data_IF_607271139976
#
_entry.id   IF_607271139976
#
_cell.length_a   1.000
_cell.length_b   1.000
_cell.length_c   1.000
_cell.angle_alpha   90.00
_cell.angle_beta   90.00
_cell.angle_gamma   90.00
#
_symmetry.space_group_name_H-M   'P 1'
#
loop_
_entity.id
_entity.type
_entity.pdbx_description
1 polymer ?
2 non-polymer ?
3 non-polymer ?
4 non-polymer ?
5 water ?
#
# COMPACT_ATOMS: atom_id res chain seq x y z
N UNK A 40 -16.23 10.78 13.16
CA UNK A 40 -15.48 10.78 11.87
C UNK A 40 -14.48 9.61 11.87
N UNK A 41 -14.52 8.74 10.86
CA UNK A 41 -13.53 7.63 10.71
C UNK A 41 -12.16 8.22 10.42
N UNK A 42 -11.17 7.83 11.23
CA UNK A 42 -9.75 8.18 11.00
C UNK A 42 -9.22 7.22 9.93
N UNK A 43 -8.57 7.78 8.91
CA UNK A 43 -8.04 6.97 7.78
C UNK A 43 -6.50 6.99 7.87
N UNK A 44 -5.93 5.81 8.01
CA UNK A 44 -4.46 5.62 8.19
C UNK A 44 -3.99 4.63 7.15
N UNK A 45 -2.99 5.00 6.38
CA UNK A 45 -2.39 4.08 5.38
C UNK A 45 -1.20 3.37 6.01
N UNK A 46 -1.11 2.07 5.78
CA UNK A 46 0.09 1.26 6.10
C UNK A 46 0.93 1.15 4.81
N UNK A 47 2.10 1.75 4.82
CA UNK A 47 3.01 1.79 3.65
C UNK A 47 4.28 0.99 3.94
N UNK A 48 4.81 0.38 2.89
CA UNK A 48 6.06 -0.36 2.97
C UNK A 48 6.37 -1.18 1.73
N UNK A 49 7.62 -1.63 1.67
CA UNK A 49 8.12 -2.47 0.56
C UNK A 49 7.36 -3.78 0.53
N UNK A 50 7.46 -4.47 -0.60
CA UNK A 50 6.99 -5.88 -0.77
C UNK A 50 7.53 -6.72 0.39
N UNK A 51 6.63 -7.47 1.04
CA UNK A 51 6.91 -8.46 2.12
C UNK A 51 7.56 -7.79 3.33
N UNK A 52 7.39 -6.48 3.53
CA UNK A 52 7.82 -5.78 4.77
C UNK A 52 7.04 -6.33 6.00
N UNK A 53 5.82 -6.81 5.82
CA UNK A 53 4.95 -7.23 6.94
C UNK A 53 3.61 -6.51 7.03
N UNK A 54 3.15 -5.84 5.97
CA UNK A 54 1.97 -4.93 6.06
C UNK A 54 0.73 -5.77 6.30
N UNK A 55 0.54 -6.81 5.49
CA UNK A 55 -0.64 -7.70 5.62
C UNK A 55 -0.68 -8.33 7.02
N UNK A 56 0.46 -8.83 7.47
CA UNK A 56 0.62 -9.44 8.81
C UNK A 56 0.22 -8.41 9.88
N UNK A 57 0.71 -7.17 9.76
CA UNK A 57 0.46 -6.10 10.75
C UNK A 57 -1.03 -5.73 10.74
N UNK A 58 -1.57 -5.58 9.55
CA UNK A 58 -2.99 -5.15 9.41
C UNK A 58 -3.91 -6.20 10.07
N UNK A 59 -3.61 -7.49 9.92
CA UNK A 59 -4.44 -8.60 10.45
C UNK A 59 -4.22 -8.72 11.96
N UNK A 60 -3.09 -8.23 12.47
CA UNK A 60 -2.88 -8.05 13.94
C UNK A 60 -3.81 -6.93 14.43
N UNK A 61 -3.71 -5.75 13.83
CA UNK A 61 -4.46 -4.55 14.29
C UNK A 61 -5.97 -4.84 14.30
N UNK A 62 -6.47 -5.43 13.22
CA UNK A 62 -7.92 -5.64 13.02
C UNK A 62 -8.53 -6.27 14.28
N UNK A 63 -7.80 -7.21 14.89
CA UNK A 63 -8.28 -8.05 16.01
C UNK A 63 -8.29 -7.30 17.35
N UNK A 64 -7.65 -6.14 17.43
CA UNK A 64 -7.36 -5.51 18.75
C UNK A 64 -8.47 -4.56 19.18
N UNK A 65 -9.38 -4.19 18.30
CA UNK A 65 -10.48 -3.25 18.62
C UNK A 65 -11.60 -3.46 17.62
N UNK A 66 -12.84 -3.39 18.08
CA UNK A 66 -14.02 -3.52 17.20
C UNK A 66 -14.18 -2.18 16.48
N UNK A 67 -13.49 -1.15 16.94
CA UNK A 67 -13.50 0.20 16.35
C UNK A 67 -12.38 0.30 15.30
N UNK A 68 -11.61 -0.77 15.13
CA UNK A 68 -10.50 -0.88 14.15
C UNK A 68 -10.92 -1.84 13.05
N UNK A 69 -10.87 -1.37 11.81
CA UNK A 69 -11.23 -2.12 10.59
C UNK A 69 -10.07 -1.94 9.60
N UNK A 70 -9.96 -2.84 8.62
CA UNK A 70 -8.82 -2.90 7.66
C UNK A 70 -9.34 -2.92 6.23
N UNK A 71 -8.68 -2.26 5.29
CA UNK A 71 -8.98 -2.47 3.84
C UNK A 71 -7.74 -3.11 3.21
N UNK A 72 -7.75 -4.44 2.98
CA UNK A 72 -6.62 -5.11 2.34
C UNK A 72 -6.44 -4.55 0.93
N UNK A 73 -5.20 -4.61 0.45
CA UNK A 73 -4.82 -4.15 -0.90
C UNK A 73 -5.40 -5.13 -1.92
N UNK A 74 -6.20 -4.67 -2.89
CA UNK A 74 -6.75 -5.57 -3.89
C UNK A 74 -5.69 -6.47 -4.56
N UNK A 75 -4.57 -5.90 -4.97
CA UNK A 75 -3.48 -6.67 -5.64
C UNK A 75 -3.05 -7.82 -4.72
N UNK A 76 -2.91 -7.53 -3.43
CA UNK A 76 -2.52 -8.51 -2.40
C UNK A 76 -3.57 -9.63 -2.40
N UNK A 77 -4.85 -9.27 -2.43
CA UNK A 77 -5.94 -10.27 -2.37
C UNK A 77 -5.95 -11.09 -3.67
N UNK A 78 -5.73 -10.46 -4.84
CA UNK A 78 -5.65 -11.16 -6.15
C UNK A 78 -4.56 -12.25 -6.05
N UNK A 79 -3.43 -11.97 -5.41
CA UNK A 79 -2.27 -12.89 -5.28
C UNK A 79 -2.59 -14.07 -4.33
N UNK A 80 -3.63 -13.94 -3.49
CA UNK A 80 -4.08 -14.94 -2.48
C UNK A 80 -3.09 -14.97 -1.32
N UNK A 91 -13.32 -16.17 -6.93
CA UNK A 91 -14.65 -16.38 -7.56
C UNK A 91 -15.19 -15.05 -8.12
N UNK A 92 -14.92 -13.89 -7.51
CA UNK A 92 -15.51 -12.57 -7.94
C UNK A 92 -14.91 -12.15 -9.29
N UNK A 93 -15.63 -11.32 -10.06
CA UNK A 93 -15.13 -10.89 -11.40
C UNK A 93 -13.86 -10.06 -11.20
N UNK A 94 -13.76 -9.26 -10.13
CA UNK A 94 -12.53 -8.50 -9.85
C UNK A 94 -11.38 -9.50 -9.65
N UNK A 95 -11.60 -10.59 -8.91
CA UNK A 95 -10.51 -11.56 -8.62
C UNK A 95 -10.10 -12.26 -9.91
N UNK A 96 -11.07 -12.61 -10.74
CA UNK A 96 -10.84 -13.29 -12.03
C UNK A 96 -10.02 -12.36 -12.92
N UNK A 97 -10.45 -11.10 -13.06
CA UNK A 97 -9.75 -10.06 -13.84
C UNK A 97 -8.34 -9.89 -13.26
N UNK A 98 -8.23 -9.73 -11.94
CA UNK A 98 -6.94 -9.45 -11.30
C UNK A 98 -5.98 -10.62 -11.42
N UNK A 99 -6.45 -11.86 -11.25
CA UNK A 99 -5.55 -13.00 -11.46
C UNK A 99 -5.02 -13.02 -12.88
N UNK A 100 -5.89 -12.85 -13.89
CA UNK A 100 -5.45 -12.79 -15.30
C UNK A 100 -4.43 -11.66 -15.46
N UNK A 101 -4.72 -10.46 -14.96
CA UNK A 101 -3.79 -9.31 -15.15
C UNK A 101 -2.44 -9.64 -14.51
N UNK A 102 -2.43 -10.21 -13.30
CA UNK A 102 -1.15 -10.61 -12.65
C UNK A 102 -0.36 -11.59 -13.53
N UNK A 103 -1.02 -12.57 -14.11
CA UNK A 103 -0.30 -13.58 -14.93
C UNK A 103 0.20 -12.91 -16.20
N UNK A 104 -0.60 -12.04 -16.81
CA UNK A 104 -0.22 -11.37 -18.07
C UNK A 104 0.99 -10.46 -17.84
N UNK A 105 1.03 -9.85 -16.65
CA UNK A 105 2.13 -8.94 -16.23
C UNK A 105 3.44 -9.73 -16.12
N UNK A 106 3.42 -10.97 -15.62
CA UNK A 106 4.66 -11.78 -15.51
C UNK A 106 5.22 -11.97 -16.91
N UNK A 107 4.35 -12.23 -17.89
CA UNK A 107 4.75 -12.54 -19.29
C UNK A 107 5.25 -11.29 -20.02
N UNK A 108 4.53 -10.17 -20.00
CA UNK A 108 5.09 -8.93 -20.58
C UNK A 108 4.54 -7.68 -19.91
N UNK A 109 5.35 -7.14 -19.00
CA UNK A 109 4.95 -5.95 -18.25
C UNK A 109 4.73 -4.71 -19.13
N UNK A 110 5.49 -4.56 -20.23
CA UNK A 110 5.42 -3.34 -21.07
C UNK A 110 4.09 -3.35 -21.83
N UNK A 111 3.38 -4.48 -21.86
CA UNK A 111 2.06 -4.58 -22.52
C UNK A 111 0.94 -4.27 -21.50
N UNK A 112 1.10 -4.69 -20.23
CA UNK A 112 -0.05 -4.76 -19.28
C UNK A 112 0.09 -3.78 -18.12
N UNK A 113 1.21 -3.08 -17.97
CA UNK A 113 1.41 -2.22 -16.77
C UNK A 113 0.30 -1.18 -16.63
N UNK A 114 -0.03 -0.44 -17.70
CA UNK A 114 -1.07 0.61 -17.66
C UNK A 114 -2.42 -0.01 -17.25
N UNK A 115 -2.81 -1.12 -17.87
CA UNK A 115 -4.09 -1.78 -17.62
C UNK A 115 -4.10 -2.21 -16.15
N UNK A 116 -3.03 -2.87 -15.71
CA UNK A 116 -2.87 -3.38 -14.33
C UNK A 116 -2.96 -2.22 -13.34
N UNK A 117 -2.16 -1.18 -13.53
CA UNK A 117 -2.09 -0.08 -12.53
C UNK A 117 -3.46 0.62 -12.43
N UNK A 118 -4.18 0.83 -13.54
CA UNK A 118 -5.49 1.52 -13.52
C UNK A 118 -6.48 0.62 -12.78
N UNK A 119 -6.47 -0.69 -13.02
CA UNK A 119 -7.48 -1.57 -12.39
C UNK A 119 -7.16 -1.73 -10.90
N UNK A 120 -5.89 -1.80 -10.56
CA UNK A 120 -5.42 -1.93 -9.18
C UNK A 120 -5.91 -0.73 -8.37
N UNK A 121 -5.71 0.46 -8.92
CA UNK A 121 -6.06 1.71 -8.22
C UNK A 121 -7.58 1.84 -8.16
N UNK A 122 -8.30 1.59 -9.25
CA UNK A 122 -9.79 1.62 -9.24
C UNK A 122 -10.30 0.72 -8.10
N UNK A 123 -9.83 -0.53 -8.09
CA UNK A 123 -10.21 -1.62 -7.19
C UNK A 123 -9.97 -1.14 -5.77
N UNK A 124 -8.87 -0.43 -5.56
CA UNK A 124 -8.54 0.08 -4.21
C UNK A 124 -9.55 1.15 -3.79
N UNK A 125 -9.83 2.12 -4.65
CA UNK A 125 -10.75 3.26 -4.34
C UNK A 125 -12.11 2.63 -4.00
N UNK A 126 -12.54 1.67 -4.81
CA UNK A 126 -13.87 1.08 -4.63
C UNK A 126 -13.91 0.43 -3.24
N UNK A 127 -12.89 -0.36 -2.91
CA UNK A 127 -12.80 -1.13 -1.65
C UNK A 127 -12.68 -0.16 -0.46
N UNK A 128 -11.87 0.90 -0.57
CA UNK A 128 -11.71 1.87 0.54
C UNK A 128 -13.06 2.59 0.78
N UNK A 129 -13.73 3.06 -0.27
CA UNK A 129 -15.02 3.79 -0.15
C UNK A 129 -16.09 2.86 0.43
N UNK A 130 -16.11 1.57 0.05
CA UNK A 130 -17.08 0.56 0.55
C UNK A 130 -16.94 0.44 2.08
N UNK A 131 -15.74 0.23 2.59
CA UNK A 131 -15.47 0.18 4.04
C UNK A 131 -15.84 1.49 4.71
N UNK A 132 -15.56 2.64 4.09
CA UNK A 132 -15.78 3.98 4.68
C UNK A 132 -17.27 4.23 4.82
N UNK A 133 -18.05 3.67 3.90
CA UNK A 133 -19.51 3.90 3.79
C UNK A 133 -20.30 2.80 4.53
N UNK A 134 -19.68 1.65 4.77
CA UNK A 134 -20.35 0.44 5.21
C UNK A 134 -20.06 0.12 6.67
N UNK A 135 -18.92 0.55 7.21
CA UNK A 135 -18.38 -0.03 8.46
C UNK A 135 -18.27 1.03 9.57
N UNK A 136 -18.01 0.56 10.79
CA UNK A 136 -17.65 1.37 11.98
C UNK A 136 -18.74 2.41 12.30
N UNK A 137 -20.01 2.20 11.91
CA UNK A 137 -21.06 3.23 12.15
C UNK A 137 -21.39 3.33 13.65
N UNK A 138 -21.23 2.26 14.43
CA UNK A 138 -21.43 2.22 15.91
C UNK A 138 -20.09 2.46 16.67
N UNK A 139 -19.00 2.82 16.00
CA UNK A 139 -17.68 2.93 16.67
C UNK A 139 -17.64 4.20 17.54
N UNK A 140 -16.92 4.15 18.65
CA UNK A 140 -16.68 5.35 19.48
C UNK A 140 -15.54 6.15 18.85
N UNK A 141 -14.40 5.49 18.60
CA UNK A 141 -13.20 6.14 17.98
C UNK A 141 -12.78 5.34 16.75
N UNK A 142 -13.54 5.48 15.62
CA UNK A 142 -13.34 4.63 14.46
C UNK A 142 -12.00 4.95 13.77
N UNK A 143 -11.29 3.89 13.41
CA UNK A 143 -10.03 3.96 12.60
C UNK A 143 -10.15 2.90 11.52
N UNK A 144 -9.91 3.31 10.28
CA UNK A 144 -9.81 2.40 9.13
C UNK A 144 -8.34 2.38 8.69
N UNK A 145 -7.72 1.20 8.73
CA UNK A 145 -6.32 0.98 8.29
C UNK A 145 -6.36 0.52 6.83
N UNK A 146 -5.78 1.31 5.94
CA UNK A 146 -5.57 0.91 4.52
C UNK A 146 -4.26 0.16 4.37
N UNK A 147 -4.30 -1.02 3.74
CA UNK A 147 -3.08 -1.67 3.23
C UNK A 147 -2.66 -0.94 1.94
N UNK A 148 -1.70 -0.03 2.07
CA UNK A 148 -1.23 0.95 1.04
C UNK A 148 -2.36 1.92 0.65
N UNK A 149 -2.08 2.80 -0.30
CA UNK A 149 -2.97 3.91 -0.69
C UNK A 149 -2.90 4.13 -2.20
N UNK A 150 -3.75 5.05 -2.66
CA UNK A 150 -3.73 5.55 -4.06
C UNK A 150 -2.39 6.26 -4.31
N UNK A 151 -1.75 6.84 -3.28
CA UNK A 151 -0.43 7.49 -3.40
C UNK A 151 0.66 6.45 -3.67
N UNK A 152 0.70 5.32 -2.97
CA UNK A 152 1.70 4.26 -3.24
C UNK A 152 1.43 3.66 -4.63
N UNK A 153 0.16 3.61 -5.05
CA UNK A 153 -0.20 3.12 -6.39
C UNK A 153 0.56 3.94 -7.45
N UNK A 154 0.57 5.26 -7.32
CA UNK A 154 1.07 6.19 -8.35
C UNK A 154 2.56 6.45 -8.14
N UNK A 155 2.98 6.81 -6.92
CA UNK A 155 4.32 7.35 -6.63
C UNK A 155 5.31 6.24 -6.38
N UNK A 156 4.84 5.05 -6.09
CA UNK A 156 5.74 3.89 -5.88
C UNK A 156 5.63 3.03 -7.14
N UNK A 157 4.47 2.46 -7.43
CA UNK A 157 4.39 1.32 -8.37
C UNK A 157 4.31 1.81 -9.83
N UNK A 158 3.35 2.68 -10.14
CA UNK A 158 3.08 3.13 -11.51
C UNK A 158 4.33 3.88 -11.95
N UNK A 159 4.87 4.70 -11.04
CA UNK A 159 6.09 5.49 -11.24
C UNK A 159 7.24 4.55 -11.58
N UNK A 160 7.44 3.53 -10.77
CA UNK A 160 8.51 2.52 -10.98
C UNK A 160 8.34 1.86 -12.35
N UNK A 161 7.12 1.49 -12.72
CA UNK A 161 6.87 0.83 -14.03
C UNK A 161 7.20 1.78 -15.20
N UNK A 162 6.89 3.08 -15.11
CA UNK A 162 7.30 4.09 -16.09
C UNK A 162 8.83 4.09 -16.19
N UNK A 163 9.49 4.06 -15.04
CA UNK A 163 10.95 4.15 -14.95
C UNK A 163 11.57 2.88 -15.53
N UNK A 164 10.90 1.74 -15.41
CA UNK A 164 11.40 0.43 -15.91
C UNK A 164 10.96 0.21 -17.36
N UNK A 165 10.50 1.29 -18.02
CA UNK A 165 10.08 1.31 -19.45
C UNK A 165 8.97 0.28 -19.69
N UNK A 166 8.10 0.09 -18.71
CA UNK A 166 6.93 -0.81 -18.85
C UNK A 166 5.71 0.02 -19.19
N UNK A 167 5.79 1.34 -19.07
CA UNK A 167 4.75 2.26 -19.63
C UNK A 167 5.47 3.30 -20.48
N UNK A 168 4.89 3.70 -21.61
CA UNK A 168 5.48 4.79 -22.43
C UNK A 168 4.99 6.12 -21.83
N UNK A 169 5.49 7.25 -22.32
CA UNK A 169 5.11 8.59 -21.80
C UNK A 169 3.58 8.83 -21.87
N UNK A 170 2.93 8.47 -22.96
CA UNK A 170 1.47 8.68 -23.12
C UNK A 170 0.73 7.86 -22.05
N UNK A 171 1.14 6.61 -21.80
CA UNK A 171 0.48 5.71 -20.82
C UNK A 171 0.65 6.33 -19.43
N UNK A 172 1.82 6.84 -19.12
CA UNK A 172 2.16 7.44 -17.81
C UNK A 172 1.40 8.76 -17.64
N UNK A 173 1.34 9.60 -18.68
CA UNK A 173 0.62 10.90 -18.65
C UNK A 173 -0.89 10.64 -18.56
N UNK A 174 -1.40 9.65 -19.29
CA UNK A 174 -2.84 9.28 -19.18
C UNK A 174 -3.11 8.78 -17.76
N UNK A 175 -2.23 7.93 -17.22
CA UNK A 175 -2.37 7.38 -15.85
C UNK A 175 -2.45 8.53 -14.86
N UNK A 176 -1.52 9.46 -14.92
CA UNK A 176 -1.50 10.57 -13.93
C UNK A 176 -2.75 11.45 -14.03
N UNK A 177 -3.21 11.72 -15.26
CA UNK A 177 -4.41 12.53 -15.53
C UNK A 177 -5.64 11.87 -14.87
N UNK A 178 -5.80 10.58 -15.13
CA UNK A 178 -6.84 9.66 -14.61
C UNK A 178 -6.80 9.72 -13.08
N UNK A 179 -5.61 9.52 -12.51
CA UNK A 179 -5.38 9.50 -11.05
C UNK A 179 -5.74 10.85 -10.44
N UNK A 180 -5.22 11.96 -10.99
CA UNK A 180 -5.54 13.33 -10.53
C UNK A 180 -7.05 13.50 -10.54
N UNK A 181 -7.67 13.13 -11.65
CA UNK A 181 -9.14 13.25 -11.79
C UNK A 181 -9.88 12.26 -10.87
N UNK A 182 -9.63 10.94 -10.93
CA UNK A 182 -10.41 9.89 -10.19
C UNK A 182 -10.30 10.20 -8.71
N UNK A 183 -9.31 11.00 -8.28
CA UNK A 183 -9.12 11.39 -6.86
C UNK A 183 -9.71 12.79 -6.63
N UNK A 184 -10.79 13.14 -7.33
CA UNK A 184 -11.60 14.37 -7.03
C UNK A 184 -13.09 14.10 -7.23
N UNK A 188 -11.78 11.94 -2.50
CA UNK A 188 -12.03 13.14 -1.63
C UNK A 188 -12.18 12.75 -0.16
N UNK A 189 -13.16 11.90 0.13
CA UNK A 189 -13.40 11.35 1.48
C UNK A 189 -12.31 10.32 1.82
N UNK A 190 -11.30 10.13 0.98
CA UNK A 190 -10.23 9.10 1.20
C UNK A 190 -8.95 9.76 1.73
N UNK A 191 -8.89 11.09 1.84
CA UNK A 191 -7.66 11.78 2.30
C UNK A 191 -7.25 11.19 3.66
N UNK A 192 -5.94 11.05 3.89
CA UNK A 192 -5.37 10.30 5.03
C UNK A 192 -5.19 11.24 6.22
N UNK A 193 -5.53 10.75 7.41
CA UNK A 193 -5.23 11.44 8.68
C UNK A 193 -3.77 11.17 9.06
N UNK A 194 -3.22 10.03 8.62
CA UNK A 194 -1.88 9.59 9.01
C UNK A 194 -1.38 8.44 8.16
N UNK A 195 -0.05 8.31 8.13
CA UNK A 195 0.65 7.20 7.46
C UNK A 195 1.47 6.48 8.49
N UNK A 196 1.42 5.15 8.43
CA UNK A 196 2.37 4.28 9.16
C UNK A 196 3.25 3.59 8.13
N UNK A 197 4.53 3.92 8.18
CA UNK A 197 5.60 3.38 7.32
C UNK A 197 6.28 2.21 8.04
N UNK A 198 6.05 0.99 7.57
CA UNK A 198 6.79 -0.20 8.05
C UNK A 198 8.10 -0.30 7.25
N UNK A 199 9.19 0.09 7.90
CA UNK A 199 10.53 0.21 7.27
C UNK A 199 11.27 -1.10 7.53
N UNK A 200 11.59 -1.83 6.46
CA UNK A 200 12.46 -3.03 6.45
C UNK A 200 13.55 -2.86 5.40
N UNK A 201 14.71 -3.47 5.61
CA UNK A 201 15.82 -3.47 4.61
C UNK A 201 15.34 -4.25 3.39
N UNK A 202 15.90 -4.01 2.19
CA UNK A 202 15.63 -4.88 1.04
C UNK A 202 15.90 -6.36 1.38
N UNK A 203 16.95 -6.62 2.16
CA UNK A 203 17.41 -7.99 2.53
C UNK A 203 16.32 -8.67 3.35
N UNK A 204 15.79 -7.95 4.36
CA UNK A 204 14.65 -8.44 5.17
C UNK A 204 13.51 -8.79 4.22
N UNK A 205 13.13 -7.90 3.31
CA UNK A 205 11.94 -8.15 2.43
C UNK A 205 12.22 -9.35 1.52
N UNK A 206 13.45 -9.46 1.00
CA UNK A 206 13.87 -10.61 0.14
C UNK A 206 13.70 -11.91 0.93
N UNK A 207 14.20 -11.93 2.18
CA UNK A 207 14.02 -13.10 3.09
C UNK A 207 12.51 -13.36 3.31
N UNK A 208 11.70 -12.32 3.54
CA UNK A 208 10.24 -12.51 3.76
C UNK A 208 9.53 -12.94 2.47
N UNK A 209 9.99 -12.52 1.28
CA UNK A 209 9.43 -13.10 0.03
C UNK A 209 9.65 -14.62 0.03
N UNK A 210 10.84 -15.06 0.44
CA UNK A 210 11.21 -16.50 0.51
C UNK A 210 10.25 -17.19 1.49
N UNK A 211 10.17 -16.70 2.73
CA UNK A 211 9.21 -17.22 3.74
C UNK A 211 7.81 -17.31 3.16
N UNK A 212 7.26 -16.26 2.52
CA UNK A 212 5.84 -16.29 2.07
C UNK A 212 5.69 -17.35 0.94
N UNK A 213 6.74 -17.58 0.15
CA UNK A 213 6.81 -18.69 -0.82
C UNK A 213 5.79 -18.62 -1.96
N UNK A 214 5.38 -17.43 -2.43
CA UNK A 214 4.63 -17.32 -3.71
C UNK A 214 5.65 -17.65 -4.82
N UNK A 215 5.40 -18.73 -5.56
CA UNK A 215 6.32 -19.26 -6.61
C UNK A 215 6.71 -18.11 -7.55
N UNK A 216 5.71 -17.33 -7.98
CA UNK A 216 5.82 -16.25 -8.99
C UNK A 216 6.71 -15.11 -8.49
N UNK A 217 6.99 -15.02 -7.19
CA UNK A 217 7.72 -13.87 -6.59
C UNK A 217 9.17 -14.26 -6.27
N UNK A 218 9.52 -15.55 -6.38
CA UNK A 218 10.87 -16.05 -6.00
C UNK A 218 11.92 -15.46 -6.96
N UNK A 219 11.51 -15.04 -8.17
CA UNK A 219 12.39 -14.40 -9.16
C UNK A 219 12.63 -12.92 -8.87
N UNK A 220 11.94 -12.31 -7.90
CA UNK A 220 12.10 -10.85 -7.66
C UNK A 220 13.54 -10.62 -7.22
N UNK A 221 14.32 -9.75 -7.92
CA UNK A 221 15.69 -9.48 -7.54
C UNK A 221 15.87 -8.37 -6.50
N UNK A 222 16.94 -8.46 -5.72
CA UNK A 222 17.24 -7.54 -4.61
C UNK A 222 17.26 -6.09 -5.10
N UNK A 223 17.75 -5.90 -6.34
CA UNK A 223 17.94 -4.56 -6.97
C UNK A 223 16.59 -3.83 -7.07
N UNK A 224 15.57 -4.52 -7.53
CA UNK A 224 14.18 -4.00 -7.63
C UNK A 224 13.68 -3.60 -6.23
N UNK A 225 13.85 -4.48 -5.23
CA UNK A 225 13.46 -4.16 -3.82
C UNK A 225 14.22 -2.92 -3.35
N UNK A 226 15.50 -2.82 -3.70
CA UNK A 226 16.32 -1.62 -3.33
C UNK A 226 15.71 -0.38 -3.96
N UNK A 227 15.25 -0.45 -5.21
CA UNK A 227 14.65 0.73 -5.89
C UNK A 227 13.37 1.13 -5.14
N UNK A 228 12.48 0.17 -4.89
CA UNK A 228 11.22 0.42 -4.14
C UNK A 228 11.56 1.01 -2.78
N UNK A 229 12.54 0.43 -2.10
CA UNK A 229 12.99 0.93 -0.77
C UNK A 229 13.35 2.42 -0.88
N UNK A 230 14.17 2.79 -1.88
CA UNK A 230 14.65 4.18 -2.07
C UNK A 230 13.45 5.13 -2.26
N UNK A 231 12.46 4.71 -3.05
CA UNK A 231 11.23 5.52 -3.30
C UNK A 231 10.52 5.74 -1.96
N UNK A 232 10.35 4.70 -1.17
CA UNK A 232 9.67 4.79 0.14
C UNK A 232 10.43 5.77 1.04
N UNK A 233 11.76 5.66 1.12
CA UNK A 233 12.59 6.55 1.96
C UNK A 233 12.38 8.00 1.49
N UNK A 234 12.42 8.28 0.19
CA UNK A 234 12.26 9.67 -0.35
C UNK A 234 10.87 10.22 -0.01
N UNK A 235 9.85 9.38 -0.11
CA UNK A 235 8.44 9.84 0.10
C UNK A 235 8.22 10.06 1.59
N UNK A 236 8.57 9.09 2.43
CA UNK A 236 7.99 8.98 3.79
C UNK A 236 9.00 9.35 4.89
N UNK A 237 10.30 9.24 4.61
CA UNK A 237 11.36 9.54 5.61
C UNK A 237 11.94 10.94 5.36
N UNK A 238 12.58 11.15 4.22
CA UNK A 238 13.19 12.45 3.81
C UNK A 238 12.10 13.43 3.37
N UNK A 239 10.94 12.94 2.94
CA UNK A 239 9.81 13.78 2.45
C UNK A 239 10.30 14.67 1.28
N UNK A 240 11.18 14.11 0.44
CA UNK A 240 11.80 14.77 -0.74
C UNK A 240 10.93 14.58 -1.99
N UNK A 241 10.08 13.55 -2.02
CA UNK A 241 9.21 13.26 -3.21
C UNK A 241 8.13 14.34 -3.30
N UNK A 242 8.06 15.04 -4.43
CA UNK A 242 6.97 16.00 -4.71
C UNK A 242 5.79 15.17 -5.23
N UNK A 243 4.60 15.41 -4.70
CA UNK A 243 3.36 14.79 -5.22
C UNK A 243 2.45 15.91 -5.67
N UNK A 244 1.37 15.56 -6.31
CA UNK A 244 0.36 16.54 -6.75
C UNK A 244 -0.75 16.63 -5.70
N UNK A 245 -0.46 16.27 -4.44
CA UNK A 245 -1.45 16.31 -3.33
C UNK A 245 -0.84 17.10 -2.18
N UNK A 246 -1.22 18.38 -2.09
CA UNK A 246 -0.52 19.37 -1.23
C UNK A 246 -0.62 18.91 0.24
N UNK A 247 -1.80 18.47 0.67
CA UNK A 247 -2.07 18.09 2.09
C UNK A 247 -1.05 17.01 2.53
N UNK A 248 -0.60 16.15 1.61
CA UNK A 248 0.31 15.00 1.91
C UNK A 248 1.59 15.48 2.59
N UNK A 249 2.05 16.70 2.29
CA UNK A 249 3.37 17.18 2.80
C UNK A 249 3.21 17.46 4.30
N UNK A 250 1.97 17.59 4.78
CA UNK A 250 1.59 17.94 6.17
C UNK A 250 1.14 16.70 6.96
N UNK A 251 0.84 15.58 6.29
CA UNK A 251 0.23 14.40 6.97
C UNK A 251 1.23 13.79 7.94
N UNK A 252 0.83 13.51 9.20
CA UNK A 252 1.75 12.90 10.16
C UNK A 252 2.14 11.49 9.70
N UNK A 253 3.40 11.14 9.91
CA UNK A 253 3.94 9.81 9.51
C UNK A 253 4.56 9.17 10.74
N UNK A 254 4.17 7.95 11.05
CA UNK A 254 4.83 7.09 12.05
C UNK A 254 5.72 6.08 11.32
N UNK A 255 7.04 6.13 11.54
CA UNK A 255 7.98 5.12 11.00
C UNK A 255 8.26 4.02 12.03
N UNK A 256 8.03 2.79 11.66
CA UNK A 256 8.26 1.60 12.49
C UNK A 256 9.28 0.72 11.77
N UNK A 257 10.33 0.39 12.50
CA UNK A 257 11.35 -0.58 12.04
C UNK A 257 10.78 -1.97 12.28
N UNK A 258 10.60 -2.75 11.23
CA UNK A 258 10.00 -4.10 11.31
C UNK A 258 11.02 -5.14 10.87
N UNK A 259 12.32 -4.83 10.94
CA UNK A 259 13.37 -5.84 10.60
C UNK A 259 13.25 -7.04 11.54
N UNK A 260 13.03 -6.80 12.83
CA UNK A 260 12.85 -7.92 13.80
C UNK A 260 11.45 -8.51 13.57
N UNK A 261 11.37 -9.84 13.48
CA UNK A 261 10.09 -10.60 13.51
C UNK A 261 9.16 -10.04 14.60
N UNK A 262 7.88 -9.77 14.28
CA UNK A 262 6.94 -9.18 15.25
C UNK A 262 5.68 -10.05 15.36
N UNK A 263 5.59 -11.17 14.64
CA UNK A 263 4.33 -11.95 14.59
C UNK A 263 3.85 -12.29 16.01
N UNK A 264 4.76 -12.59 16.94
CA UNK A 264 4.44 -13.02 18.32
C UNK A 264 4.92 -12.01 19.35
N UNK A 265 5.36 -10.85 18.89
CA UNK A 265 6.01 -9.86 19.77
C UNK A 265 5.76 -8.50 19.13
N UNK A 266 4.52 -8.05 19.17
CA UNK A 266 4.12 -6.82 18.45
C UNK A 266 3.59 -5.74 19.39
N UNK A 267 3.67 -5.90 20.72
CA UNK A 267 3.01 -4.96 21.65
C UNK A 267 3.65 -3.58 21.53
N UNK A 268 4.97 -3.51 21.39
CA UNK A 268 5.70 -2.22 21.32
C UNK A 268 5.27 -1.45 20.05
N UNK A 269 5.09 -2.16 18.94
CA UNK A 269 4.64 -1.53 17.68
C UNK A 269 3.22 -0.99 17.88
N UNK A 270 2.34 -1.79 18.49
CA UNK A 270 0.92 -1.35 18.70
C UNK A 270 0.90 -0.18 19.68
N UNK A 271 1.77 -0.17 20.69
CA UNK A 271 1.83 0.97 21.62
C UNK A 271 2.14 2.25 20.82
N UNK A 272 3.10 2.17 19.90
CA UNK A 272 3.49 3.32 19.08
C UNK A 272 2.28 3.76 18.24
N UNK A 273 1.55 2.81 17.67
CA UNK A 273 0.32 3.10 16.89
C UNK A 273 -0.68 3.86 17.79
N UNK A 274 -1.00 3.33 18.98
CA UNK A 274 -2.05 3.94 19.83
C UNK A 274 -1.63 5.37 20.21
N UNK A 275 -0.36 5.57 20.57
CA UNK A 275 0.22 6.91 20.83
C UNK A 275 0.03 7.82 19.60
N UNK A 276 0.37 7.31 18.42
CA UNK A 276 0.32 8.09 17.16
C UNK A 276 -1.14 8.50 16.94
N UNK A 277 -2.09 7.55 17.01
CA UNK A 277 -3.54 7.80 16.82
C UNK A 277 -4.06 8.88 17.77
N UNK A 278 -3.57 8.96 19.02
CA UNK A 278 -4.05 9.93 20.03
C UNK A 278 -3.62 11.35 19.64
N UNK A 279 -2.53 11.51 18.88
CA UNK A 279 -2.02 12.84 18.44
C UNK A 279 -2.86 13.39 17.28
N UNK A 280 -3.59 12.53 16.54
CA UNK A 280 -4.25 12.96 15.29
C UNK A 280 -5.58 13.67 15.63
X LIG B 1 6.65 -12.27 8.27
X LIG B 1 7.28 -12.79 9.43
X LIG B 1 7.50 -11.99 10.48
X LIG B 1 7.12 -10.69 10.44
X LIG B 1 6.50 -10.12 9.30
X LIG B 1 6.26 -10.97 8.22
X LIG B 1 7.62 -13.99 9.42
X LIG B 1 7.37 -9.94 11.40
X LIG B 1 6.41 -13.14 7.14
X LIG B 1 4.94 -13.33 6.84
X LIG B 1 4.33 -14.40 7.52
X LIG B 1 4.97 -13.56 5.35
X LIG B 1 6.11 -12.70 4.86
X LIG B 1 6.97 -12.48 5.98
X LIG B 1 5.23 -14.92 4.97
X LIG B 1 5.68 -11.35 4.30
X LIG B 1 4.76 -10.69 5.16
X LIG B 1 3.43 -9.96 4.60
X LIG B 1 2.71 -10.87 3.69
X LIG B 1 2.65 -9.43 5.78
X LIG B 1 4.10 -8.74 3.76
X LIG B 1 3.40 -7.52 2.93
X LIG B 1 1.90 -7.64 3.11
X LIG B 1 3.70 -7.83 1.48
X LIG B 1 4.13 -6.35 3.47
X LIG C 1 1.62 -3.91 -6.49
X LIG C 1 -0.21 -0.41 -7.50
X LIG C 1 0.38 -1.58 -7.15
X LIG C 1 2.61 -4.00 -8.64
X LIG C 1 3.50 -5.79 -9.60
X LIG C 1 3.42 -3.37 -9.55
X LIG C 1 4.26 -7.74 -10.94
X LIG C 1 5.94 -7.85 -12.65
X LIG C 1 3.68 -8.92 -11.42
X LIG C 1 7.69 -6.23 -13.25
X LIG C 1 9.54 -7.09 -14.73
X LIG C 1 10.13 -4.51 -15.57
X LIG C 1 9.08 -4.75 -14.68
X LIG C 1 12.03 -5.34 -17.01
X LIG C 1 10.32 -3.73 -19.97
X LIG C 1 12.33 -5.65 -19.41
X LIG C 1 1.76 -3.33 -7.69
X LIG C 1 0.80 -3.32 -5.60
X LIG C 1 0.19 -2.12 -5.86
X LIG C 1 1.15 -2.19 -8.04
X LIG C 1 2.67 -5.39 -8.68
X LIG C 1 4.31 -4.52 -10.48
X LIG C 1 3.69 -7.12 -9.82
X LIG C 1 5.39 -7.20 -11.55
X LIG C 1 5.39 -9.02 -13.12
X LIG C 1 4.27 -9.54 -12.51
X LIG C 1 2.47 -9.52 -10.77
X LIG C 1 7.07 -7.41 -13.35
X LIG C 1 8.79 -6.03 -14.24
X LIG C 1 7.46 -5.41 -12.36
X LIG C 1 10.59 -6.86 -15.61
X LIG C 1 10.87 -5.58 -16.06
X LIG C 1 11.76 -4.82 -18.35
X LIG C 1 10.36 -4.52 -18.68
X LIG C 1 10.95 -4.46 -21.07
X LIG C 1 12.29 -4.90 -20.73
X LIG C 1 10.97 -3.64 -22.30
X LIG D 1 8.29 -9.70 -10.31
X LIG D 1 6.45 -6.88 -8.04
X LIG D 1 7.00 -7.86 -8.77
X LIG D 1 9.93 -8.04 -10.86
X LIG D 1 11.72 -8.34 -12.13
X LIG D 1 10.44 -6.78 -10.81
X LIG D 1 13.72 -8.59 -13.56
X LIG D 1 15.00 -6.82 -14.55
X LIG D 1 14.82 -9.45 -13.61
X LIG D 1 14.33 -4.42 -14.66
X LIG D 1 14.95 -2.98 -16.64
X LIG D 1 15.38 -0.83 -14.95
X LIG D 1 14.96 -2.05 -14.43
X LIG D 1 16.11 0.63 -16.85
X LIG D 1 19.39 2.34 -16.28
X LIG D 1 18.31 -0.02 -15.92
X LIG D 1 8.72 -8.44 -10.18
X LIG D 1 7.10 -10.04 -9.66
X LIG D 1 6.45 -9.14 -8.85
X LIG D 1 8.13 -7.54 -9.44
X LIG D 1 10.71 -8.95 -11.56
X LIG D 1 11.93 -6.67 -11.67
X LIG D 1 12.50 -9.02 -13.01
X LIG D 1 13.80 -7.29 -14.02
X LIG D 1 16.10 -7.66 -14.61
X LIG D 1 16.02 -8.96 -14.14
X LIG D 1 14.75 -10.86 -13.11
X LIG D 1 15.06 -5.50 -15.04
X LIG D 1 14.72 -3.12 -15.28
X LIG D 1 13.46 -4.47 -13.79
X LIG D 1 15.38 -1.78 -17.15
X LIG D 1 15.58 -0.69 -16.33
X LIG D 1 17.32 1.05 -16.14
X LIG D 1 17.95 2.24 -16.70
X LIG D 1 20.17 1.29 -16.95
X LIG D 1 19.46 0.01 -16.91
X LIG D 1 21.54 1.21 -16.43
X LIG E 1 -11.56 -4.87 14.45
#
# INVERSE_FOLDING_TARGET
MGSSHHHHHHSSGLVPRGSHMATPPKRSSPSFSASSEGTRIKKISIEGNIAAGKSTFVNILKQLSEDWEVVPEPVARWSNVQSTQDEFEELTMEQKNGGNVLQMMYEKPERWSFTFQTYACLSRIRAQLASLNGKLKDAEKPVLFFERSVYSDRYIFASNLYESESMNETEWTIYQDWHDWMNNQFGQSLELDGIIYLQATPETCLHRIYLRGRNEEQGIPLEYLEKLHYKHESWLLHRTLKTNFDYLQEVPILTLDVNEDFKDKYESLVEKVKEFLSTL
UDP N1 C2 N3 C4 C5 C6 O2 O4 C1' C2' O2' C3' C4' O4' O3' C5' O5' PA O1A O2A O3A PB O1B O2B O3B
JCA N1 N3 C4 C5 C6 C7 C8 C10 C13 C15 C17 C20 C21 C22 C24 C26 C1 C2 C3 N2 N4 S1 N5 C9 C11 C12 C14 N6 C16 O1 C18 C19 N7 C23 N8 C25 C27
JCA N1 N3 C4 C5 C6 C7 C8 C10 C13 C15 C17 C20 C21 C22 C24 C26 C1 C2 C3 N2 N4 S1 N5 C9 C11 C12 C14 N6 C16 O1 C18 C19 N7 C23 N8 C25 C27
NA NA
#
